data_IF_977094530296
#
_entry.id   IF_977094530296
#
_cell.length_a   1.000
_cell.length_b   1.000
_cell.length_c   1.000
_cell.angle_alpha   90.00
_cell.angle_beta   90.00
_cell.angle_gamma   90.00
#
_symmetry.space_group_name_H-M   'P 1'
#
loop_
_entity.id
_entity.type
_entity.pdbx_description
1 polymer ?
#
# COMPACT_ATOMS: atom_id res chain seq x y z
N UNK A 1 -6.35 -19.37 0.11
CA UNK A 1 -5.43 -18.69 0.52
C UNK A 1 -4.79 -18.17 -0.56
N UNK A 2 -3.91 -16.87 -1.16
CA UNK A 2 -3.24 -16.40 -2.02
C UNK A 2 -1.94 -16.35 -1.76
N UNK A 3 -1.22 -16.75 -3.20
CA UNK A 3 0.25 -17.29 -2.81
C UNK A 3 0.98 -15.81 -2.47
N UNK A 4 2.28 -16.00 -2.49
CA UNK A 4 3.05 -14.41 -2.46
C UNK A 4 2.99 -13.79 -3.52
N UNK A 5 2.97 -13.91 -4.30
CA UNK A 5 2.93 -13.36 -6.01
C UNK A 5 1.62 -12.92 -6.17
N UNK A 6 0.40 -13.61 -5.67
CA UNK A 6 -0.75 -13.06 -5.56
C UNK A 6 -0.98 -11.53 -4.37
N UNK A 7 -0.51 -11.66 -3.22
CA UNK A 7 -0.73 -10.79 -2.47
C UNK A 7 0.39 -9.36 -2.66
N UNK A 8 1.23 -10.01 -3.75
CA UNK A 8 1.58 -8.35 -3.74
C UNK A 8 1.31 -7.85 -4.77
N UNK A 9 0.46 -8.42 -5.61
CA UNK A 9 -0.40 -8.04 -6.62
C UNK A 9 -1.34 -7.07 -6.91
N UNK A 10 -2.16 -8.24 -5.39
CA UNK A 10 -3.62 -7.76 -4.84
C UNK A 10 -2.73 -6.08 -4.10
N UNK A 11 -1.91 -5.93 -2.47
CA UNK A 11 -1.63 -5.24 -2.25
C UNK A 11 -1.25 -3.68 -2.84
N UNK A 12 -0.86 -3.89 -4.06
CA UNK A 12 -0.33 -2.60 -4.76
C UNK A 12 -1.55 -2.11 -5.68
N UNK A 13 -2.67 -2.67 -6.19
CA UNK A 13 -3.52 -2.53 -5.94
C UNK A 13 -4.70 -1.73 -5.38
N UNK A 14 -4.75 -2.51 -3.88
CA UNK A 14 -5.15 -1.87 -3.03
C UNK A 14 -4.76 -0.37 -2.13
N UNK A 15 -3.17 -0.52 -2.42
CA UNK A 15 -2.75 0.75 -2.12
C UNK A 15 -3.24 1.99 -3.06
N UNK A 16 -2.93 1.80 -4.29
CA UNK A 16 -3.81 2.86 -5.67
C UNK A 16 -5.06 3.13 -5.19
N UNK A 17 -5.92 2.24 -4.81
CA UNK A 17 -7.37 2.17 -4.60
C UNK A 17 -7.84 2.95 -3.73
N UNK A 18 -6.74 3.22 -2.86
CA UNK A 18 -7.13 3.71 -1.35
C UNK A 18 -6.56 4.92 -1.58
N UNK A 19 -5.53 5.41 -1.96
CA UNK A 19 -4.59 6.56 -2.31
C UNK A 19 -5.72 7.60 -3.53
N UNK A 20 -6.18 6.58 -4.17
CA UNK A 20 -7.03 7.63 -5.34
C UNK A 20 -8.81 8.02 -4.71
N UNK A 21 -8.88 7.09 -4.00
CA UNK A 21 -10.28 6.91 -2.92
C UNK A 21 -10.23 8.43 -1.78
N UNK A 22 -9.02 8.20 -1.11
CA UNK A 22 -8.56 9.74 0.00
C UNK A 22 -8.17 10.96 -0.95
N UNK A 23 -8.02 10.95 -2.11
CA UNK A 23 -7.25 11.83 -2.94
C UNK A 23 -8.76 12.70 -3.16
N UNK A 24 -9.74 11.89 -4.19
CA UNK A 24 -10.91 12.09 -4.51
C UNK A 24 -11.87 12.89 -3.38
N UNK A 25 -11.83 11.94 -2.21
CA UNK A 25 -12.86 12.71 -0.71
C UNK A 25 -11.65 14.00 -0.31
N UNK A 26 -10.60 14.24 -0.18
CA UNK A 26 -9.90 15.39 -0.14
C UNK A 26 -10.56 16.73 -1.17
N UNK A 27 -10.25 16.44 -1.84
CA UNK A 27 -11.38 16.57 -3.39
C UNK A 27 -12.56 17.61 -3.02
N UNK A 28 -13.39 16.54 -2.38
CA UNK A 28 -14.72 16.69 -1.96
C UNK A 28 -15.03 17.87 -0.97
N UNK A 29 -13.86 17.78 0.05
CA UNK A 29 -14.19 18.21 1.25
C UNK A 29 -13.61 19.55 1.44
N UNK A 30 -12.27 19.76 0.30
CA UNK A 30 -12.12 21.32 0.29
C UNK A 30 -10.93 21.70 1.04
N UNK A 31 -10.08 22.41 0.86
CA UNK A 31 -8.72 23.08 1.23
C UNK A 31 -9.15 22.60 2.83
N UNK A 32 -9.71 22.85 3.50
CA UNK A 32 -10.03 23.50 5.01
C UNK A 32 -9.93 21.93 5.80
N UNK A 33 -10.07 20.54 4.92
CA UNK A 33 -9.89 19.30 5.42
C UNK A 33 -8.70 18.80 5.06
N UNK A 34 -7.90 19.41 4.00
CA UNK A 34 -6.81 18.77 3.41
C UNK A 34 -5.45 18.38 3.65
N UNK A 35 -4.91 18.95 5.36
CA UNK A 35 -4.24 18.46 6.23
C UNK A 35 -4.33 16.99 6.52
N UNK A 36 -5.57 16.75 6.94
CA UNK A 36 -5.98 15.09 7.73
C UNK A 36 -5.71 14.12 6.48
N UNK A 37 -6.48 14.63 5.26
CA UNK A 37 -6.37 13.72 3.96
C UNK A 37 -4.78 13.41 4.00
N UNK A 38 -3.93 14.40 3.87
CA UNK A 38 -2.39 14.35 3.32
C UNK A 38 -1.59 13.27 4.48
N UNK A 39 -2.04 13.51 5.76
CA UNK A 39 -1.34 12.69 6.52
C UNK A 39 -2.14 11.61 6.29
N UNK A 40 -3.39 11.41 6.08
CA UNK A 40 -3.99 9.72 5.97
C UNK A 40 -3.41 9.33 4.68
N UNK A 41 -3.11 10.02 3.38
CA UNK A 41 -2.89 9.60 2.27
C UNK A 41 -0.95 8.62 2.90
N UNK A 42 -0.33 9.66 3.24
CA UNK A 42 0.51 9.21 3.93
C UNK A 42 1.29 8.37 4.91
N UNK A 43 0.27 8.14 5.93
CA UNK A 43 0.33 7.03 6.50
C UNK A 43 -0.17 5.53 5.88
N UNK A 44 -1.08 5.59 5.00
CA UNK A 44 -1.62 4.91 4.14
C UNK A 44 -0.62 4.25 3.10
N UNK A 45 0.57 5.27 2.22
CA UNK A 45 1.68 5.02 1.31
C UNK A 45 2.76 4.00 2.56
N UNK A 46 2.78 4.37 3.63
CA UNK A 46 3.31 4.14 4.74
C UNK A 46 3.34 2.99 5.08
N UNK A 47 2.22 2.23 5.55
CA UNK A 47 1.85 0.92 5.80
C UNK A 47 2.29 0.27 4.69
N UNK A 48 1.22 0.43 3.26
CA UNK A 48 1.89 -0.09 2.61
C UNK A 48 3.17 -0.64 2.10
N UNK A 49 4.33 -0.01 1.90
CA UNK A 49 4.93 -0.10 1.71
C UNK A 49 6.60 -0.78 2.53
N UNK A 50 5.54 -0.60 3.63
CA UNK A 50 6.04 -1.58 5.09
C UNK A 50 6.07 -3.00 4.47
N UNK A 51 4.91 -2.88 4.41
CA UNK A 51 4.34 -4.37 4.22
C UNK A 51 4.47 -5.43 2.70
N UNK A 52 4.50 -4.50 1.64
CA UNK A 52 5.02 -4.93 0.49
C UNK A 52 6.77 -5.28 0.30
N UNK A 53 7.26 -4.42 1.53
CA UNK A 53 8.86 -5.04 1.69
C UNK A 53 9.23 -5.93 2.53
N UNK A 54 8.50 -6.28 3.42
CA UNK A 54 8.71 -7.87 4.11
C UNK A 54 7.79 -8.89 3.05
N UNK A 55 7.17 -8.58 2.09
CA UNK A 55 6.53 -9.20 1.10
C UNK A 55 7.74 -9.78 -0.13
N UNK A 56 8.25 -8.78 -0.24
CA UNK A 56 9.52 -9.10 -1.09
C UNK A 56 10.64 -9.60 -0.59
N UNK A 57 11.26 -9.51 0.51
CA UNK A 57 12.07 -10.33 1.54
C UNK A 57 11.51 -11.56 1.51
N UNK A 58 10.03 -11.96 2.16
CA UNK A 58 9.92 -13.22 2.43
C UNK A 58 9.58 -14.04 0.93
N UNK A 59 9.39 -13.10 -0.40
CA UNK A 59 9.43 -13.92 -1.52
C UNK A 59 11.00 -14.33 -2.46
N UNK A 60 11.94 -13.18 -1.49
CA UNK A 60 13.29 -13.74 -1.53
C UNK A 60 14.15 -14.37 -0.96
N UNK A 61 13.63 -14.87 0.06
CA UNK A 61 14.26 -15.84 1.03
C UNK A 61 13.69 -17.42 0.55
N UNK A 62 12.04 -17.56 0.00
CA UNK A 62 11.56 -18.71 -0.66
C UNK A 62 12.46 -19.05 -2.04
N UNK A 63 12.90 -17.79 -2.39
CA UNK A 63 13.76 -18.12 -4.01
C UNK A 63 15.12 -18.55 -3.75
N UNK A 64 15.52 -18.43 -2.50
CA UNK A 64 17.37 -18.50 -2.28
C UNK A 64 17.04 -19.96 -2.33
N UNK A 65 17.76 -20.75 -3.10
CA UNK A 65 18.35 -22.14 -3.06
C UNK A 65 18.90 -22.91 -1.56
N UNK A 66 18.23 -23.26 -0.84
CA UNK A 66 18.50 -23.93 0.14
C UNK A 66 19.90 -24.83 -0.22
N UNK A 67 20.80 -24.06 0.37
CA UNK A 67 22.02 -25.19 0.82
C UNK A 67 22.06 -26.06 2.08
#
# INVERSE_FOLDING_TARGET
>A
MLTLEEQLVFLKQERQDMIQTLENLRNQFGERNSEIFNEKISHTIFCYDSVLTSLKELQHLKNRPHD
#
